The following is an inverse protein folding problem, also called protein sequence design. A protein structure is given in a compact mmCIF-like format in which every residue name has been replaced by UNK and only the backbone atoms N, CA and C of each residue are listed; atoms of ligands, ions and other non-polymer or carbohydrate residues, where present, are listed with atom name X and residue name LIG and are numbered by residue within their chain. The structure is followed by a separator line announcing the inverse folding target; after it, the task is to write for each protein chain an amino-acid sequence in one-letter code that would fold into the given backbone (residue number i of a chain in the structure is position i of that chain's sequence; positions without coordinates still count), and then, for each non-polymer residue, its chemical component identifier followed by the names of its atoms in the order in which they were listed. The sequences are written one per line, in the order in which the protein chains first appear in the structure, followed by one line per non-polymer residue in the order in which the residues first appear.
data_IF_490053950307
#
_entry.id   IF_490053950307
#
_cell.length_a   1.000
_cell.length_b   1.000
_cell.length_c   1.000
_cell.angle_alpha   90.00
_cell.angle_beta   90.00
_cell.angle_gamma   90.00
#
_symmetry.space_group_name_H-M   'P 1'
#
loop_
_entity.id
_entity.type
_entity.pdbx_description
1 polymer ?
#
# COMPACT_ATOMS: atom_id res chain seq x y z
N UNK A 1 -39.50 -3.18 -11.98
CA UNK A 1 -38.77 -2.66 -11.61
C UNK A 1 -38.72 -1.46 -10.37
N UNK A 2 -38.97 -1.90 -9.02
CA UNK A 2 -39.41 -1.04 -7.93
C UNK A 2 -38.85 0.04 -7.86
N UNK A 3 -39.31 1.36 -7.95
CA UNK A 3 -38.57 2.87 -7.22
C UNK A 3 -38.76 2.30 -6.33
N UNK A 4 -37.71 2.30 -5.86
CA UNK A 4 -37.34 2.22 -4.03
C UNK A 4 -37.49 3.56 -3.69
N UNK A 5 -38.58 4.59 -3.17
CA UNK A 5 -38.74 5.94 -2.72
C UNK A 5 -37.14 5.94 -1.69
N UNK A 6 -36.24 6.54 -2.58
CA UNK A 6 -35.24 6.80 -1.22
C UNK A 6 -35.72 7.96 -0.09
N UNK A 7 -36.24 7.33 1.00
CA UNK A 7 -36.43 8.66 1.97
C UNK A 7 -35.11 9.70 2.00
N UNK A 8 -35.30 10.91 1.83
CA UNK A 8 -34.21 11.57 2.00
C UNK A 8 -34.25 11.81 3.64
N UNK A 9 -33.52 11.89 4.33
CA UNK A 9 -32.63 11.92 5.57
C UNK A 9 -33.20 13.40 6.02
N UNK A 10 -33.73 13.76 7.36
CA UNK A 10 -33.43 15.23 7.55
C UNK A 10 -32.12 15.68 7.82
N UNK A 11 -32.30 17.48 7.53
CA UNK A 11 -31.26 18.05 7.49
C UNK A 11 -30.58 17.99 9.28
N UNK A 12 -29.48 18.32 9.40
CA UNK A 12 -28.93 17.65 10.50
C UNK A 12 -29.09 19.56 11.18
N UNK A 13 -29.51 20.66 11.17
CA UNK A 13 -30.21 21.67 11.41
C UNK A 13 -31.33 21.88 11.78
N UNK A 14 -32.80 21.03 11.05
CA UNK A 14 -33.77 21.86 11.05
C UNK A 14 -34.36 20.43 10.13
N UNK A 15 -36.20 20.58 10.47
CA UNK A 15 -36.78 19.17 10.39
C UNK A 15 -36.93 19.10 8.48
N UNK A 16 -36.39 19.87 7.64
CA UNK A 16 -36.59 19.91 6.19
C UNK A 16 -35.95 18.95 5.69
N UNK A 17 -36.24 17.82 4.30
CA UNK A 17 -35.79 17.33 3.69
C UNK A 17 -34.26 17.99 3.38
N UNK A 18 -33.17 16.73 3.24
CA UNK A 18 -31.73 16.97 2.77
C UNK A 18 -32.00 17.02 1.11
N UNK A 19 -31.38 18.37 0.64
CA UNK A 19 -30.72 18.22 -0.61
C UNK A 19 -29.47 18.00 -1.02
N UNK A 20 -28.38 18.05 -0.12
CA UNK A 20 -27.09 18.04 -0.12
C UNK A 20 -26.58 17.32 0.91
N UNK A 21 -25.30 17.19 0.62
CA UNK A 21 -24.00 16.77 1.56
C UNK A 21 -23.37 17.58 1.88
N UNK A 22 -22.29 17.39 3.24
CA UNK A 22 -21.03 17.69 3.14
C UNK A 22 -19.98 17.13 2.16
N UNK A 23 -19.61 17.65 0.78
CA UNK A 23 -18.81 16.80 0.00
C UNK A 23 -17.46 16.51 0.70
N UNK A 24 -17.01 16.89 1.38
CA UNK A 24 -15.37 16.97 2.12
C UNK A 24 -15.56 15.72 3.27
N UNK A 25 -16.93 15.70 3.81
CA UNK A 25 -17.26 14.07 4.51
C UNK A 25 -17.95 12.97 3.60
N UNK A 26 -18.12 13.42 2.24
CA UNK A 26 -18.86 12.18 1.75
C UNK A 26 -17.86 11.05 1.04
N UNK A 27 -18.03 10.10 1.00
CA UNK A 27 -17.46 8.41 1.05
C UNK A 27 -16.24 8.27 1.81
N UNK A 28 -15.85 8.51 3.32
CA UNK A 28 -15.24 8.84 4.19
C UNK A 28 -15.96 7.61 4.90
N UNK A 29 -14.86 5.98 5.21
CA UNK A 29 -15.57 5.15 6.37
C UNK A 29 -15.03 5.64 7.65
N UNK A 30 -16.52 5.79 8.48
CA UNK A 30 -16.30 5.90 10.40
C UNK A 30 -15.07 4.89 10.54
N UNK A 31 -15.08 5.06 11.39
CA UNK A 31 -14.58 4.21 12.59
C UNK A 31 -15.74 2.99 13.21
N UNK A 32 -14.71 1.70 13.62
CA UNK A 32 -15.86 0.55 14.05
C UNK A 32 -17.09 0.99 14.73
N UNK A 33 -16.02 2.34 15.84
CA UNK A 33 -17.07 2.75 16.91
C UNK A 33 -18.13 3.70 16.98
N UNK A 34 -17.94 4.60 15.64
CA UNK A 34 -18.74 5.51 15.08
C UNK A 34 -20.05 5.45 13.99
N UNK A 35 -21.04 5.88 14.48
CA UNK A 35 -22.17 5.98 13.36
C UNK A 35 -21.79 6.84 12.44
N UNK A 36 -22.52 5.98 11.10
CA UNK A 36 -22.33 6.64 9.34
C UNK A 36 -23.24 7.54 10.10
N UNK A 37 -22.74 8.98 9.80
CA UNK A 37 -24.15 9.96 9.87
C UNK A 37 -23.72 10.84 8.81
N UNK A 38 -24.10 10.23 7.60
CA UNK A 38 -23.78 11.55 6.33
C UNK A 38 -24.43 12.97 6.85
N UNK A 39 -23.40 13.82 7.16
CA UNK A 39 -23.94 15.16 7.67
C UNK A 39 -24.65 15.94 6.29
N UNK A 40 -26.51 15.23 6.08
CA UNK A 40 -26.82 16.13 5.11
C UNK A 40 -27.43 17.53 5.92
N UNK A 41 -27.75 18.33 4.67
CA UNK A 41 -28.43 19.52 4.57
C UNK A 41 -29.48 20.32 3.35
N UNK A 42 -30.37 20.80 4.32
CA UNK A 42 -31.58 21.30 3.24
C UNK A 42 -31.26 22.19 1.95
N UNK A 43 -30.02 23.10 2.85
CA UNK A 43 -29.32 24.44 1.86
C UNK A 43 -28.01 24.38 2.77
N UNK A 44 -27.14 25.27 1.95
CA UNK A 44 -25.90 25.92 1.93
C UNK A 44 -26.19 26.70 3.23
N UNK A 45 -27.29 27.41 3.70
CA UNK A 45 -27.66 28.03 4.90
C UNK A 45 -27.61 27.07 6.47
N UNK A 46 -28.24 26.17 6.17
CA UNK A 46 -27.71 25.10 7.32
C UNK A 46 -26.69 24.58 7.17
N UNK A 47 -26.05 24.43 5.90
CA UNK A 47 -24.39 24.04 6.35
C UNK A 47 -23.66 24.98 6.91
N UNK A 48 -23.56 26.66 6.75
CA UNK A 48 -22.59 27.50 7.09
C UNK A 48 -23.46 28.03 8.96
N UNK A 49 -24.50 27.30 8.96
CA UNK A 49 -24.58 27.08 10.72
C UNK A 49 -24.32 26.31 11.20
N UNK A 50 -24.42 25.07 10.88
CA UNK A 50 -23.50 23.80 11.29
C UNK A 50 -21.93 23.68 11.25
N UNK A 51 -21.49 24.73 10.60
CA UNK A 51 -20.34 24.67 10.59
C UNK A 51 -18.89 24.95 11.44
N UNK A 52 -19.74 25.69 12.15
CA UNK A 52 -18.62 25.77 13.99
C UNK A 52 -18.99 24.72 14.62
N UNK A 53 -19.45 24.13 14.41
CA UNK A 53 -19.62 22.37 15.19
C UNK A 53 -18.76 21.61 14.36
N UNK A 54 -19.26 22.16 13.29
CA UNK A 54 -19.45 20.55 12.04
C UNK A 54 -17.31 20.78 11.64
N UNK A 55 -17.11 22.01 11.42
CA UNK A 55 -15.61 22.29 10.75
C UNK A 55 -14.35 21.14 11.61
N UNK A 56 -14.06 21.01 12.70
CA UNK A 56 -13.30 19.97 13.59
C UNK A 56 -13.17 19.00 12.74
N UNK A 57 -14.50 18.29 13.69
CA UNK A 57 -14.93 16.71 12.84
C UNK A 57 -14.99 16.23 11.31
N UNK A 58 -15.32 17.61 10.69
CA UNK A 58 -14.78 17.78 8.91
C UNK A 58 -13.84 17.54 8.39
N UNK A 59 -12.75 18.30 9.19
CA UNK A 59 -11.48 17.99 8.94
C UNK A 59 -10.52 16.42 9.36
N UNK A 60 -10.86 16.09 10.54
CA UNK A 60 -10.31 14.72 11.02
C UNK A 60 -11.11 14.07 10.04
N UNK A 61 -12.08 13.71 9.31
CA UNK A 61 -12.33 12.87 8.16
C UNK A 61 -11.97 13.39 6.77
N UNK A 62 -11.66 14.53 6.46
CA UNK A 62 -10.85 14.63 5.13
C UNK A 62 -9.39 14.32 5.61
N UNK A 63 -8.54 14.31 6.73
CA UNK A 63 -7.68 13.50 6.61
C UNK A 63 -7.44 12.05 6.96
N UNK A 64 -8.04 11.46 7.38
CA UNK A 64 -8.62 10.14 7.02
C UNK A 64 -9.27 9.63 5.70
N UNK A 65 -9.83 10.25 5.36
CA UNK A 65 -10.03 10.00 3.91
C UNK A 65 -8.94 10.03 3.27
N UNK A 66 -8.01 11.20 3.15
CA UNK A 66 -6.47 11.31 2.35
C UNK A 66 -5.58 10.01 3.30
N UNK A 67 -5.48 10.08 4.33
CA UNK A 67 -4.52 8.75 4.58
C UNK A 67 -5.05 7.49 3.99
N UNK A 68 -6.19 7.02 3.74
CA UNK A 68 -7.17 5.66 3.08
C UNK A 68 -6.94 5.83 1.61
N UNK A 69 -6.68 6.92 1.12
CA UNK A 69 -5.91 7.19 -0.40
C UNK A 69 -5.25 7.09 -0.57
N UNK A 70 -4.22 7.34 0.13
CA UNK A 70 -2.61 7.36 0.31
C UNK A 70 -1.91 5.98 0.47
N UNK A 71 -2.91 5.18 1.21
CA UNK A 71 -3.12 4.16 1.06
C UNK A 71 -3.10 2.99 0.17
N UNK A 72 -4.10 3.07 -0.53
CA UNK A 72 -4.65 2.47 -1.78
C UNK A 72 -3.99 2.80 -2.94
N UNK A 73 -2.93 4.51 -3.18
CA UNK A 73 -2.03 4.46 -3.79
C UNK A 73 -0.65 3.84 -3.89
N UNK A 74 -0.34 3.93 -2.55
CA UNK A 74 0.96 3.18 -2.01
C UNK A 74 0.90 1.87 -2.13
N UNK A 75 -0.16 0.88 -2.11
CA UNK A 75 -0.33 -0.33 -2.04
C UNK A 75 -0.36 -0.67 -3.73
N UNK A 76 -0.83 -0.11 -4.52
CA UNK A 76 -0.93 -0.16 -6.22
C UNK A 76 0.61 0.26 -6.50
N UNK A 77 1.56 1.50 -6.31
CA UNK A 77 2.85 1.25 -6.26
C UNK A 77 3.66 -0.02 -6.07
N UNK A 78 3.42 -0.30 -4.65
CA UNK A 78 4.00 -1.63 -4.93
C UNK A 78 3.96 -2.91 -4.96
N UNK A 79 2.56 -2.98 -5.61
CA UNK A 79 2.22 -4.20 -6.42
C UNK A 79 3.20 -3.86 -7.86
N UNK A 80 3.24 -2.36 -8.65
CA UNK A 80 3.65 -2.03 -9.50
C UNK A 80 5.05 -2.32 -9.55
N UNK A 81 5.73 -1.68 -8.56
CA UNK A 81 7.09 -2.30 -8.48
C UNK A 81 7.48 -3.33 -8.18
N UNK A 82 6.82 -4.84 -7.62
CA UNK A 82 7.18 -5.74 -6.80
C UNK A 82 6.65 -6.27 -8.19
N UNK A 83 5.67 -5.86 -9.12
CA UNK A 83 6.01 -6.50 -10.87
C UNK A 83 7.31 -6.80 -11.56
N UNK A 84 7.44 -5.39 -11.44
CA UNK A 84 9.05 -5.02 -12.53
C UNK A 84 10.35 -5.95 -11.45
N UNK A 85 10.50 -6.04 -10.34
CA UNK A 85 11.58 -6.41 -9.64
C UNK A 85 11.10 -8.49 -8.94
N UNK A 86 9.99 -8.67 -9.04
CA UNK A 86 9.58 -9.88 -9.04
C UNK A 86 10.75 -11.08 -9.16
N UNK A 87 11.34 -11.41 -8.17
CA UNK A 87 12.89 -12.41 -8.39
C UNK A 87 12.47 -14.14 -8.03
N UNK A 88 11.70 -14.02 -7.67
CA UNK A 88 11.27 -16.02 -7.32
C UNK A 88 10.35 -16.73 -8.32
N UNK A 89 11.17 -17.99 -8.58
CA UNK A 89 11.05 -18.45 -9.60
C UNK A 89 9.69 -19.71 -9.44
N UNK A 90 8.56 -19.10 -9.70
CA UNK A 90 7.42 -20.00 -8.45
C UNK A 90 7.26 -20.92 -9.79
N UNK A 91 7.31 -22.29 -9.71
CA UNK A 91 6.81 -23.61 -10.77
C UNK A 91 4.82 -23.60 -9.88
N UNK A 92 4.60 -23.75 -9.07
CA UNK A 92 3.06 -24.16 -8.90
C UNK A 92 2.53 -23.30 -7.35
N UNK A 93 1.39 -22.89 -7.47
CA UNK A 93 0.86 -22.60 -5.89
C UNK A 93 -0.41 -23.28 -6.07
N UNK A 94 -0.72 -23.82 -4.63
CA UNK A 94 -1.44 -24.88 -4.67
C UNK A 94 -2.18 -23.82 -3.28
N UNK A 95 -3.86 -23.71 -3.34
CA UNK A 95 -5.04 -23.25 -2.91
C UNK A 95 -5.76 -24.19 -2.07
N UNK A 96 -5.59 -24.73 -1.05
CA UNK A 96 -6.14 -25.13 -0.11
C UNK A 96 -6.70 -24.77 1.37
N UNK A 97 -7.55 -25.06 2.00
CA UNK A 97 -8.21 -24.55 3.73
C UNK A 97 -7.90 -22.87 3.73
N UNK A 98 -7.18 -21.95 2.83
CA UNK A 98 -7.14 -20.56 3.03
C UNK A 98 -5.60 -20.74 2.66
N UNK A 99 -4.76 -21.74 2.65
CA UNK A 99 -3.86 -22.02 2.57
C UNK A 99 -3.10 -21.55 1.54
N UNK A 100 -2.20 -20.76 1.25
CA UNK A 100 -1.28 -20.93 -0.23
C UNK A 100 -0.05 -20.84 -0.47
N UNK A 101 0.20 -22.59 -0.87
CA UNK A 101 1.71 -23.09 -0.48
C UNK A 101 2.24 -22.63 -1.87
N UNK A 102 3.65 -21.80 -1.95
CA UNK A 102 4.11 -21.39 -2.65
C UNK A 102 5.48 -22.49 -3.54
N UNK A 103 5.60 -23.30 -4.02
CA UNK A 103 6.49 -23.82 -4.62
C UNK A 103 7.55 -23.63 -5.66
N UNK A 104 8.29 -22.85 -5.14
CA UNK A 104 9.36 -22.33 -5.41
C UNK A 104 10.56 -23.44 -6.33
N UNK A 105 11.33 -22.51 -7.48
CA UNK A 105 12.39 -23.95 -8.14
C UNK A 105 13.19 -23.29 -7.65
N UNK A 106 14.75 -24.23 -7.07
CA UNK A 106 15.62 -24.30 -6.73
C UNK A 106 15.95 -22.82 -7.17
N UNK A 107 16.73 -21.94 -7.21
CA UNK A 107 17.41 -20.66 -8.26
C UNK A 107 18.53 -21.29 -8.89
N UNK A 108 18.47 -21.27 -10.42
CA UNK A 108 19.44 -21.76 -10.79
C UNK A 108 21.15 -20.75 -10.52
N UNK A 109 21.92 -20.80 -10.42
CA UNK A 109 23.09 -19.99 -10.40
C UNK A 109 22.60 -18.98 -11.76
N UNK A 110 22.07 -17.17 -11.83
CA UNK A 110 21.86 -16.39 -13.05
C UNK A 110 22.91 -16.18 -13.69
N UNK A 111 22.94 -16.60 -15.20
CA UNK A 111 23.82 -16.36 -15.86
C UNK A 111 23.70 -14.76 -16.36
N UNK A 112 23.14 -13.99 -15.47
CA UNK A 112 23.37 -12.15 -16.00
C UNK A 112 22.77 -11.57 -14.52
N UNK A 113 23.34 -10.43 -14.78
CA UNK A 113 22.53 -9.29 -13.73
C UNK A 113 21.08 -9.30 -13.05
N UNK A 114 20.17 -9.37 -14.34
CA UNK A 114 19.11 -9.18 -14.57
C UNK A 114 18.21 -10.95 -14.49
N UNK A 115 18.99 -12.01 -14.68
CA UNK A 115 18.53 -13.08 -14.57
C UNK A 115 18.08 -13.83 -13.41
N UNK A 116 17.76 -12.83 -12.40
CA UNK A 116 17.08 -12.90 -10.81
C UNK A 116 15.90 -12.28 -10.80
N UNK A 117 15.78 -11.52 -11.86
CA UNK A 117 14.13 -11.33 -12.30
C UNK A 117 13.39 -11.95 -12.92
N UNK A 118 12.06 -12.52 -12.49
CA UNK A 118 11.38 -13.26 -13.06
C UNK A 118 9.86 -12.52 -13.24
N UNK A 119 8.93 -13.21 -14.76
CA UNK A 119 7.79 -12.96 -14.82
C UNK A 119 7.03 -12.99 -13.89
N UNK A 120 5.92 -12.63 -13.13
CA UNK A 120 5.08 -12.83 -12.31
C UNK A 120 4.12 -13.89 -12.90
N UNK A 121 3.85 -15.11 -12.40
CA UNK A 121 2.95 -16.00 -13.26
C UNK A 121 2.21 -16.38 -12.59
N UNK A 122 1.25 -15.24 -13.59
CA UNK A 122 -0.19 -14.47 -12.80
C UNK A 122 -1.18 -16.19 -13.53
N UNK A 123 -0.72 -16.58 -14.51
CA UNK A 123 -1.33 -17.77 -14.72
C UNK A 123 -1.69 -19.21 -13.84
N UNK A 124 -0.56 -18.79 -12.89
CA UNK A 124 -1.20 -19.86 -12.05
C UNK A 124 -1.85 -19.30 -10.36
N UNK A 125 -2.45 -18.61 -10.30
CA UNK A 125 -3.29 -17.71 -9.71
C UNK A 125 -4.48 -17.62 -10.49
N UNK A 126 -5.59 -17.89 -9.61
CA UNK A 126 -6.77 -17.96 -9.46
C UNK A 126 -8.12 -16.71 -9.76
N UNK A 127 -7.32 -15.76 -9.05
CA UNK A 127 -8.09 -14.24 -8.48
C UNK A 127 -6.81 -13.79 -8.73
N UNK A 128 -7.55 -12.25 -8.41
CA UNK A 128 -6.45 -10.76 -8.60
C UNK A 128 -5.98 -10.99 -6.66
N UNK A 129 -6.90 -11.09 -6.25
CA UNK A 129 -6.05 -11.54 -4.29
C UNK A 129 -5.43 -12.30 -4.57
N UNK A 130 -5.33 -13.49 -5.32
CA UNK A 130 -3.58 -14.29 -4.79
C UNK A 130 -2.49 -13.67 -5.72
N UNK A 131 -2.57 -12.58 -6.50
CA UNK A 131 -1.91 -12.49 -7.62
C UNK A 131 -1.30 -11.05 -6.66
N UNK A 132 -2.09 -10.65 -5.85
CA UNK A 132 -1.59 -9.49 -4.80
C UNK A 132 -0.77 -10.28 -3.52
N UNK A 133 -1.60 -11.49 -3.24
CA UNK A 133 -1.06 -12.35 -2.21
C UNK A 133 0.55 -12.63 -2.92
N UNK A 134 0.93 -12.99 -3.69
CA UNK A 134 1.78 -13.65 -4.04
C UNK A 134 2.99 -12.23 -4.40
N UNK A 135 2.76 -11.25 -4.78
CA UNK A 135 3.49 -9.86 -4.71
C UNK A 135 3.67 -9.53 -3.65
N UNK A 136 2.84 -9.70 -2.43
CA UNK A 136 3.06 -9.48 -1.27
C UNK A 136 4.24 -9.84 -0.34
N UNK A 137 4.24 -11.04 -1.04
CA UNK A 137 4.69 -12.36 0.12
C UNK A 137 6.45 -12.12 0.33
N UNK A 138 6.50 -12.52 1.34
CA UNK A 138 7.88 -12.26 2.15
C UNK A 138 8.55 -10.81 1.81
N UNK A 139 7.77 -9.51 1.34
CA UNK A 139 8.73 -8.35 0.90
C UNK A 139 8.23 -7.35 2.23
N UNK A 140 7.47 -7.51 3.47
CA UNK A 140 6.96 -6.97 4.33
C UNK A 140 8.36 -5.74 4.92
N UNK A 141 9.60 -6.62 5.10
CA UNK A 141 10.59 -5.61 5.34
C UNK A 141 10.76 -4.74 3.81
N UNK A 142 11.12 -5.29 2.92
CA UNK A 142 11.45 -4.44 1.34
C UNK A 142 10.79 -3.59 1.25
N UNK A 143 9.31 -3.53 1.64
CA UNK A 143 8.16 -2.52 0.70
C UNK A 143 8.78 -1.41 1.72
N UNK A 144 8.49 -1.82 3.23
CA UNK A 144 9.08 -0.97 4.40
C UNK A 144 10.64 0.45 3.69
N UNK A 145 11.56 -0.56 3.36
CA UNK A 145 12.71 -0.08 3.10
C UNK A 145 12.52 0.97 1.89
N UNK A 146 12.16 0.37 0.83
CA UNK A 146 12.57 1.08 -0.45
C UNK A 146 11.30 2.14 -1.00
N UNK A 147 10.01 1.96 -0.58
CA UNK A 147 8.66 2.94 -0.78
C UNK A 147 9.22 4.20 0.53
N UNK A 148 10.59 3.62 1.02
CA UNK A 148 10.03 4.86 2.40
C UNK A 148 10.10 6.62 1.87
N UNK A 149 10.67 6.81 0.54
CA UNK A 149 10.74 7.83 0.21
C UNK A 149 9.82 8.59 -0.03
N UNK A 150 9.03 7.09 -1.16
CA UNK A 150 7.05 8.20 -1.49
C UNK A 150 5.85 7.76 -0.47
N UNK A 151 6.53 6.88 0.71
CA UNK A 151 5.07 6.79 1.54
C UNK A 151 5.64 8.19 2.57
N UNK A 152 6.82 8.48 3.04
CA UNK A 152 7.09 9.67 3.77
C UNK A 152 6.78 11.05 2.59
N UNK A 153 6.66 11.06 1.46
CA UNK A 153 6.42 12.40 0.49
C UNK A 153 4.55 12.12 -0.09
N UNK A 154 4.25 11.24 -0.08
CA UNK A 154 2.69 11.23 -0.02
C UNK A 154 2.07 11.51 1.01
N UNK A 155 2.17 11.03 2.21
CA UNK A 155 1.74 11.02 3.71
C UNK A 155 1.95 12.19 3.80
N UNK A 156 2.97 13.45 3.24
CA UNK A 156 3.14 14.73 3.60
C UNK A 156 1.80 16.06 3.50
N UNK A 157 2.08 16.23 5.10
CA UNK A 157 0.46 16.88 5.35
C UNK A 157 -0.59 16.14 6.41
N UNK A 158 -0.29 14.75 5.94
CA UNK A 158 -0.97 13.60 6.55
C UNK A 158 -1.06 13.92 7.63
N UNK A 159 0.53 12.69 7.68
CA UNK A 159 0.78 11.98 8.77
C UNK A 159 1.54 13.09 9.80
N UNK A 160 1.41 13.22 11.52
CA UNK A 160 2.50 13.66 11.70
C UNK A 160 3.72 12.91 12.49
N UNK A 161 3.05 11.81 12.26
CA UNK A 161 4.51 10.54 13.11
C UNK A 161 3.99 9.33 12.22
N UNK A 162 5.10 8.51 11.86
CA UNK A 162 5.37 6.93 11.31
C UNK A 162 6.60 6.62 12.25
N UNK A 163 6.14 5.54 12.50
CA UNK A 163 7.06 4.44 13.11
C UNK A 163 6.69 3.13 12.19
N UNK A 164 8.45 2.29 12.24
CA UNK A 164 8.46 0.67 11.69
C UNK A 164 7.84 -0.07 12.64
N UNK A 165 7.07 -1.01 13.09
CA UNK A 165 6.68 -1.83 13.78
C UNK A 165 6.51 -3.60 13.48
N UNK A 166 7.01 -3.93 14.17
CA UNK A 166 7.48 -5.65 13.63
C UNK A 166 6.41 -6.64 14.99
N UNK A 167 5.99 -7.44 14.38
CA UNK A 167 5.18 -8.37 14.87
C UNK A 167 4.87 -9.73 14.60
N UNK A 168 3.98 -10.74 15.07
CA UNK A 168 3.13 -12.02 14.30
C UNK A 168 2.00 -12.00 14.11
N UNK A 169 1.76 -12.10 12.92
CA UNK A 169 -0.10 -12.42 12.79
C UNK A 169 -0.37 -13.33 13.61
N UNK A 170 -1.48 -13.15 14.46
CA UNK A 170 -2.68 -13.75 14.84
C UNK A 170 -3.45 -14.50 13.74
N UNK A 171 -3.71 -15.90 13.33
CA UNK A 171 -4.78 -16.65 12.72
C UNK A 171 -4.83 -15.75 11.22
N UNK A 172 -4.12 -15.24 10.55
CA UNK A 172 -4.19 -14.99 9.24
C UNK A 172 -5.16 -15.52 8.37
N UNK A 173 -6.01 -14.96 7.50
CA UNK A 173 -6.97 -15.86 7.12
C UNK A 173 -6.46 -16.20 5.50
N UNK A 174 -5.15 -16.41 4.82
CA UNK A 174 -3.95 -16.73 4.05
C UNK A 174 -2.88 -16.77 4.81
N UNK A 175 -2.43 -18.42 4.58
CA UNK A 175 -1.03 -18.55 5.28
C UNK A 175 -0.17 -18.83 4.24
N UNK A 176 1.03 -18.05 4.06
CA UNK A 176 1.82 -18.32 2.48
C UNK A 176 2.72 -19.77 3.47
N UNK A 177 3.10 -20.57 2.63
CA UNK A 177 3.94 -21.51 2.67
C UNK A 177 4.82 -21.50 2.12
N UNK A 178 6.39 -20.86 1.87
CA UNK A 178 7.20 -21.48 1.01
C UNK A 178 8.34 -22.84 1.03
N UNK A 179 8.19 -23.04 -0.17
CA UNK A 179 8.79 -24.58 -0.30
C UNK A 179 9.61 -24.82 -1.63
N UNK A 180 10.35 -26.04 -1.88
CA UNK A 180 10.82 -26.75 -3.06
C UNK A 180 10.21 -27.90 -3.45
N UNK A 181 10.63 -28.20 -4.44
CA UNK A 181 10.00 -29.90 -5.15
C UNK A 181 11.00 -30.56 -5.55
N UNK A 182 11.28 -31.19 -4.57
CA UNK A 182 11.12 -31.66 -3.66
C UNK A 182 11.95 -31.15 -2.82
N UNK A 183 11.28 -31.05 -1.54
CA UNK A 183 11.59 -30.19 -0.21
C UNK A 183 12.67 -30.66 0.04
N UNK A 184 13.78 -30.03 -0.21
CA UNK A 184 15.04 -29.70 0.27
C UNK A 184 15.22 -28.96 1.68
N UNK A 185 14.14 -28.28 2.11
CA UNK A 185 14.48 -27.64 3.51
C UNK A 185 13.02 -27.92 4.35
N UNK A 186 12.80 -28.05 5.51
CA UNK A 186 11.87 -27.84 6.01
C UNK A 186 11.13 -26.33 5.50
N UNK A 187 9.65 -26.17 5.24
CA UNK A 187 8.77 -24.99 4.73
C UNK A 187 9.15 -23.71 5.76
N UNK A 188 9.20 -22.66 4.69
CA UNK A 188 9.48 -21.50 5.53
C UNK A 188 8.04 -20.42 6.10
N UNK A 189 8.22 -20.23 7.50
CA UNK A 189 7.22 -19.50 7.75
C UNK A 189 7.78 -18.19 8.51
N UNK A 190 7.85 -17.06 7.72
CA UNK A 190 8.37 -16.02 8.59
C UNK A 190 8.03 -15.65 9.72
N UNK A 191 8.71 -15.59 10.63
CA UNK A 191 7.98 -15.29 11.96
C UNK A 191 7.55 -14.03 12.65
N UNK A 192 8.15 -12.73 11.57
CA UNK A 192 7.43 -11.51 11.58
C UNK A 192 7.37 -10.82 10.63
N UNK A 193 6.19 -9.86 10.75
CA UNK A 193 6.12 -9.29 10.06
C UNK A 193 6.12 -7.37 9.93
N UNK A 194 6.24 -6.78 8.96
CA UNK A 194 6.69 -5.43 9.35
C UNK A 194 5.82 -4.38 8.82
N UNK A 195 5.09 -3.59 9.52
CA UNK A 195 3.86 -2.34 8.59
C UNK A 195 4.45 -1.14 9.48
N UNK A 196 3.58 -0.32 9.31
CA UNK A 196 3.84 1.53 9.17
C UNK A 196 2.76 1.27 10.50
N UNK A 197 3.41 2.08 11.49
CA UNK A 197 2.22 2.72 12.52
C UNK A 197 1.94 4.33 11.91
N UNK A 198 1.20 4.90 11.58
CA UNK A 198 0.96 6.28 11.13
C UNK A 198 0.42 6.77 12.20
N UNK A 199 0.26 8.28 12.62
CA UNK A 199 -0.14 9.18 13.34
C UNK A 199 -1.05 10.34 12.41
N UNK A 200 -2.09 10.80 12.56
CA UNK A 200 -2.44 11.41 11.93
C UNK A 200 -1.91 13.22 12.17
N UNK A 201 -2.34 13.89 11.70
CA UNK A 201 -1.45 15.48 12.51
C UNK A 201 -2.89 15.97 12.66
N UNK A 202 -4.22 16.42 12.05
CA UNK A 202 -5.08 16.82 13.11
C UNK A 202 -5.58 15.84 13.89
N UNK A 203 -6.32 14.84 13.69
CA UNK A 203 -6.78 14.07 14.69
C UNK A 203 -6.13 13.50 15.46
N UNK A 204 -4.71 13.35 15.75
CA UNK A 204 -3.80 12.32 16.12
C UNK A 204 -4.39 10.92 16.07
N UNK A 205 -4.96 10.36 15.65
CA UNK A 205 -5.44 9.16 15.21
C UNK A 205 -4.13 8.16 15.30
N UNK A 206 -4.06 6.85 15.38
CA UNK A 206 -3.45 5.94 14.75
C UNK A 206 -3.37 5.25 14.04
N UNK A 207 -2.62 4.74 12.87
CA UNK A 207 -3.48 3.72 12.24
C UNK A 207 -2.13 2.52 11.81
N UNK A 208 -2.65 1.75 11.26
CA UNK A 208 -1.68 0.57 10.20
C UNK A 208 -1.78 0.72 9.23
N UNK A 209 -0.85 0.77 8.71
CA UNK A 209 -0.70 0.91 7.23
C UNK A 209 0.39 -0.06 6.89
N UNK A 210 -0.43 -1.50 6.27
CA UNK A 210 0.37 -2.57 6.00
C UNK A 210 0.35 -2.92 4.78
N UNK A 211 0.86 -2.23 3.72
CA UNK A 211 1.03 -2.11 2.77
C UNK A 211 1.53 -3.64 1.60
N UNK A 212 1.59 -4.73 2.44
CA UNK A 212 2.30 -5.99 2.26
C UNK A 212 0.76 -6.83 3.17
N UNK A 213 0.12 -6.89 3.57
CA UNK A 213 -0.95 -7.30 4.51
C UNK A 213 -1.72 -8.55 3.28
N UNK A 214 -1.64 -8.28 2.21
CA UNK A 214 -2.18 -9.11 1.07
C UNK A 214 -1.58 -10.69 1.68
N UNK A 215 -0.62 -10.57 1.87
CA UNK A 215 0.45 -11.88 1.90
C UNK A 215 -0.68 -12.53 3.18
N UNK A 216 -1.60 -12.21 4.05
CA UNK A 216 -2.17 -12.62 5.30
C UNK A 216 -3.83 -12.35 4.85
N UNK A 217 -4.13 -12.30 3.38
CA UNK A 217 -5.33 -12.88 3.15
C UNK A 217 -6.12 -11.35 3.59
N UNK A 218 -5.71 -10.05 3.80
CA UNK A 218 -5.97 -8.72 4.11
C UNK A 218 -5.68 -8.20 3.16
N UNK A 219 -6.77 -6.95 1.94
CA UNK A 219 -6.19 -6.28 1.51
C UNK A 219 -5.71 -4.98 1.57
N UNK A 220 -7.11 -4.92 2.88
CA UNK A 220 -7.21 -2.94 2.92
C UNK A 220 -5.74 -2.70 3.39
N UNK A 221 -4.66 -1.54 2.85
CA UNK A 221 -3.70 -1.14 3.21
C UNK A 221 -3.48 -0.50 4.66
N UNK A 222 -4.94 -0.07 5.26
CA UNK A 222 -4.98 1.07 6.21
C UNK A 222 -6.05 0.61 6.81
N UNK A 223 -5.96 0.51 8.52
CA UNK A 223 -6.92 -0.31 9.43
C UNK A 223 -6.38 0.86 10.27
N UNK A 224 -7.57 0.97 11.81
CA UNK A 224 -7.03 1.58 12.80
C UNK A 224 -6.41 0.64 13.30
N UNK A 225 -5.43 1.72 14.25
CA UNK A 225 -4.41 1.06 15.43
C UNK A 225 -4.70 -0.36 16.20
N UNK A 226 -5.92 0.16 16.52
CA UNK A 226 -5.96 -0.72 17.64
C UNK A 226 -7.16 -2.16 17.00
N UNK A 227 -7.73 -1.91 16.43
CA UNK A 227 -8.86 -3.04 15.12
C UNK A 227 -7.47 -3.69 14.45
N UNK A 228 -6.33 -2.79 14.01
CA UNK A 228 -5.76 -3.89 13.61
C UNK A 228 -4.72 -5.03 14.56
N UNK A 229 -4.92 -4.60 15.83
CA UNK A 229 -3.86 -5.58 17.09
C UNK A 229 -5.15 -6.44 17.12
N UNK A 230 -6.40 -5.88 17.38
CA UNK A 230 -7.43 -7.34 17.75
C UNK A 230 -7.27 -8.31 16.66
N UNK A 231 -7.83 -7.84 15.62
CA UNK A 231 -7.48 -8.69 14.51
C UNK A 231 -6.56 -9.48 14.11
N UNK A 232 -5.48 -9.12 14.06
CA UNK A 232 -4.83 -9.31 12.72
C UNK A 232 -3.14 -9.52 13.50
N UNK A 233 -3.09 -9.37 14.64
CA UNK A 233 -1.23 -9.49 15.06
C UNK A 233 -1.38 -9.95 16.67
N UNK A 234 -0.33 -10.28 17.11
CA UNK A 234 0.12 -10.44 18.49
C UNK A 234 0.99 -9.09 18.67
N UNK A 235 1.34 -9.12 20.06
CA UNK A 235 2.25 -8.20 20.52
C UNK A 235 2.90 -7.74 20.22
N UNK A 236 3.61 -6.66 20.10
CA UNK A 236 5.04 -5.64 19.04
C UNK A 236 5.79 -6.54 19.88
N UNK A 237 7.04 -6.89 18.68
CA UNK A 237 7.98 -7.20 19.19
C UNK A 237 9.21 -6.16 19.19
N UNK A 238 9.06 -5.44 18.12
CA UNK A 238 9.81 -4.35 18.18
C UNK A 238 9.22 -3.10 17.46
N UNK A 239 9.68 -1.79 17.99
CA UNK A 239 9.54 -0.38 17.44
C UNK A 239 10.75 0.31 17.07
N UNK A 240 10.56 1.02 15.98
CA UNK A 240 11.90 1.40 15.06
C UNK A 240 11.54 2.51 14.43
N UNK A 241 12.65 3.86 14.20
CA UNK A 241 12.10 5.29 13.71
C UNK A 241 11.83 4.88 12.05
N UNK A 242 10.90 5.53 11.53
CA UNK A 242 10.57 5.42 9.83
C UNK A 242 12.01 5.27 9.71
N UNK A 243 12.53 4.99 8.47
CA UNK A 243 13.86 4.70 7.42
C UNK A 243 14.50 4.16 8.67
N UNK A 244 14.66 3.20 9.31
CA UNK A 244 15.57 2.52 9.68
C UNK A 244 15.80 1.06 8.70
N UNK A 245 14.83 0.48 8.39
CA UNK A 245 15.13 -0.66 7.50
C UNK A 245 15.62 0.01 6.14
N UNK A 246 15.00 0.82 5.56
CA UNK A 246 16.02 1.79 4.63
C UNK A 246 17.63 1.82 4.57
N UNK A 247 17.96 2.49 5.64
CA UNK A 247 19.29 2.69 6.39
C UNK A 247 20.01 1.21 6.39
N UNK A 248 19.60 0.03 7.08
CA UNK A 248 19.97 -1.46 7.23
C UNK A 248 20.15 -1.81 5.87
N UNK A 249 18.97 -1.53 4.56
CA UNK A 249 19.09 -2.63 3.60
C UNK A 249 20.24 -1.64 2.70
N UNK A 250 20.32 -0.50 2.71
CA UNK A 250 21.15 0.59 2.02
C UNK A 250 23.14 0.04 2.27
N UNK A 251 22.46 -0.09 3.32
CA UNK A 251 24.33 -0.08 4.47
C UNK A 251 24.62 -1.63 3.85
N UNK A 252 23.97 -2.48 3.35
CA UNK A 252 24.46 -3.62 3.08
C UNK A 252 24.66 -3.87 1.59
N UNK A 253 24.07 -2.76 0.86
CA UNK A 253 24.53 -2.89 -0.78
C UNK A 253 25.79 -2.77 -1.07
N UNK A 254 26.84 -2.73 0.03
CA UNK A 254 27.83 -2.86 0.21
C UNK A 254 28.43 -4.06 0.04
N UNK A 255 27.81 -5.05 0.96
CA UNK A 255 28.74 -5.91 0.89
C UNK A 255 28.28 -7.03 -0.76
N UNK A 256 29.16 -7.23 -1.54
CA UNK A 256 29.34 -8.24 -2.19
C UNK A 256 28.86 -9.69 -2.86
N UNK A 257 27.62 -9.83 -1.96
CA UNK A 257 27.06 -11.16 -2.35
C UNK A 257 26.08 -11.04 -3.27
N UNK A 258 25.17 -12.70 -3.57
CA UNK A 258 23.89 -12.87 -4.18
C UNK A 258 22.85 -11.69 -3.94
N UNK A 259 22.57 -11.33 -2.57
CA UNK A 259 21.50 -10.64 -1.70
C UNK A 259 21.94 -9.64 -2.30
N UNK A 260 22.63 -8.64 -2.24
CA UNK A 260 23.00 -7.45 -2.18
C UNK A 260 22.83 -6.91 -3.55
N UNK A 261 22.75 -8.11 -4.56
CA UNK A 261 22.97 -7.63 -6.50
C UNK A 261 21.00 -7.51 -6.72
N UNK A 262 20.44 -7.87 -5.86
CA UNK A 262 18.55 -8.21 -6.26
C UNK A 262 18.27 -6.64 -5.49
N UNK A 263 18.86 -6.72 -4.36
CA UNK A 263 18.79 -5.58 -2.99
C UNK A 263 18.99 -3.91 -4.07
N UNK A 264 20.20 -4.11 -4.91
CA UNK A 264 20.70 -3.04 -6.02
C UNK A 264 20.00 -2.54 -7.02
N UNK A 265 19.42 -4.10 -7.35
CA UNK A 265 18.47 -3.16 -8.38
C UNK A 265 17.32 -3.13 -7.61
N UNK A 266 16.58 -3.41 -6.82
CA UNK A 266 15.24 -3.26 -6.13
C UNK A 266 15.00 -1.75 -5.33
N UNK A 267 16.88 -1.65 -4.80
CA UNK A 267 17.02 0.13 -4.70
C UNK A 267 17.15 1.13 -5.85
N UNK A 268 17.61 0.59 -7.16
CA UNK A 268 17.71 1.58 -8.32
C UNK A 268 16.56 1.58 -8.78
N UNK A 269 15.67 0.99 -8.99
CA UNK A 269 14.33 0.69 -9.60
C UNK A 269 13.36 1.85 -8.45
N UNK A 270 13.45 1.52 -7.24
CA UNK A 270 12.79 1.86 -6.26
C UNK A 270 13.36 3.56 -6.71
N UNK A 271 14.60 3.70 -6.21
CA UNK A 271 14.37 5.39 -6.78
C UNK A 271 14.16 6.25 -7.99
N UNK A 272 13.99 5.66 -8.60
CA UNK A 272 12.79 6.46 -10.01
C UNK A 272 11.49 6.61 -9.18
N UNK A 273 10.78 6.11 -8.41
CA UNK A 273 9.46 6.33 -7.87
C UNK A 273 9.30 7.52 -7.97
N UNK A 274 9.91 8.07 -6.40
CA UNK A 274 9.60 9.50 -5.91
C UNK A 274 9.79 10.93 -7.21
N UNK A 275 10.92 10.75 -7.95
CA UNK A 275 11.40 11.54 -8.82
C UNK A 275 9.83 11.48 -9.85
N UNK A 276 9.67 10.32 -10.55
CA UNK A 276 8.61 10.47 -11.38
C UNK A 276 7.25 10.79 -10.57
N UNK A 277 6.93 10.50 -9.38
CA UNK A 277 5.66 11.58 -8.78
C UNK A 277 6.22 12.66 -8.65
N UNK A 278 6.80 13.16 -8.81
CA UNK A 278 7.20 14.88 -8.64
C UNK A 278 6.98 15.72 -10.08
N UNK A 279 7.73 14.58 -10.92
CA UNK A 279 7.51 14.71 -12.47
C UNK A 279 6.19 14.60 -13.03
N UNK A 280 5.49 14.16 -12.51
CA UNK A 280 3.93 13.91 -13.23
C UNK A 280 3.15 15.04 -12.31
N UNK A 281 3.53 15.37 -10.86
CA UNK A 281 2.86 16.79 -10.13
C UNK A 281 3.17 17.90 -11.22
N UNK A 282 4.49 18.50 -12.09
CA UNK A 282 4.45 19.25 -12.08
C UNK A 282 3.87 18.61 -13.95
N UNK A 283 3.50 18.21 -14.44
CA UNK A 283 2.82 17.90 -15.92
C UNK A 283 1.31 18.29 -15.58
N UNK A 284 1.19 17.57 -14.89
CA UNK A 284 -0.74 17.79 -14.04
C UNK A 284 -0.91 19.38 -13.72
N UNK A 285 -0.15 20.15 -12.97
CA UNK A 285 -0.42 21.03 -12.49
C UNK A 285 -0.85 20.85 -11.19
N UNK A 286 -0.87 19.76 -10.74
CA UNK A 286 -1.18 19.10 -9.06
C UNK A 286 -0.80 18.15 -8.26
N UNK A 287 -0.62 18.70 -7.36
CA UNK A 287 0.08 18.12 -6.10
C UNK A 287 -0.63 16.91 -5.82
N UNK A 288 0.23 15.69 -5.35
CA UNK A 288 -0.43 14.73 -4.58
C UNK A 288 -1.38 14.87 -3.76
N UNK A 289 -1.05 15.64 -2.66
CA UNK A 289 -1.89 16.35 -1.38
C UNK A 289 -3.75 16.78 -2.42
N UNK A 290 -3.71 17.65 -3.08
CA UNK A 290 -4.82 17.91 -4.01
C UNK A 290 -5.28 16.71 -4.74
N UNK A 291 -4.69 15.88 -4.98
CA UNK A 291 -5.06 14.33 -5.72
C UNK A 291 -5.64 13.81 -5.07
N UNK A 292 -5.56 13.80 -3.74
CA UNK A 292 -6.32 12.79 -2.68
C UNK A 292 -7.30 12.87 -2.31
N UNK A 293 -7.44 14.77 -2.61
CA UNK A 293 -9.00 15.96 -2.27
C UNK A 293 -10.16 15.34 -3.05
N UNK A 294 -9.54 14.78 -4.51
CA UNK A 294 -10.86 14.48 -5.35
C UNK A 294 -12.11 13.55 -5.37
N UNK A 295 -12.63 14.06 -5.79
CA UNK A 295 -14.19 12.93 -5.40
C UNK A 295 -13.17 11.63 -6.39
N UNK A 296 -14.19 10.68 -5.67
CA UNK A 296 -14.05 9.23 -5.77
C UNK A 296 -13.04 8.59 -7.46
N UNK A 297 -14.04 8.84 -8.11
CA UNK A 297 -13.78 8.72 -9.38
C UNK A 297 -12.88 9.58 -10.11
N UNK A 298 -12.40 10.71 -10.34
CA UNK A 298 -11.80 11.31 -10.34
C UNK A 298 -9.99 11.11 -9.88
N UNK A 299 -9.82 10.64 -8.49
CA UNK A 299 -8.76 10.09 -7.98
C UNK A 299 -8.80 8.99 -8.63
N UNK A 300 -9.64 8.28 -8.53
CA UNK A 300 -9.09 6.72 -9.19
C UNK A 300 -8.56 7.03 -10.31
N UNK A 301 -8.99 7.44 -11.76
CA UNK A 301 -8.19 8.21 -12.53
C UNK A 301 -7.23 8.80 -12.58
N UNK A 302 -6.84 9.52 -11.92
CA UNK A 302 -5.71 10.15 -12.17
C UNK A 302 -4.77 9.04 -10.99
N UNK A 303 -5.17 8.15 -10.40
CA UNK A 303 -4.17 7.52 -9.66
C UNK A 303 -3.48 6.13 -10.90
N UNK A 304 -4.81 5.84 -12.18
CA UNK A 304 -4.22 4.81 -12.91
C UNK A 304 -3.03 5.75 -13.74
N UNK A 305 -3.20 6.91 -13.83
CA UNK A 305 -2.45 8.15 -15.16
C UNK A 305 -0.82 8.24 -14.19
N UNK A 306 -1.38 8.11 -12.92
CA UNK A 306 0.11 7.88 -12.37
C UNK A 306 1.00 6.67 -12.21
N UNK A 307 0.67 5.69 -11.99
CA UNK A 307 0.75 4.33 -12.20
C UNK A 307 1.00 3.71 -12.96
N UNK A 308 0.65 4.13 -14.63
CA UNK A 308 1.28 4.27 -15.84
C UNK A 308 2.27 5.17 -16.14
N UNK A 309 2.73 6.06 -15.68
CA UNK A 309 4.02 7.14 -15.67
C UNK A 309 5.14 6.25 -14.80
N UNK A 310 4.45 5.65 -13.12
CA UNK A 310 5.78 5.16 -12.84
C UNK A 310 6.39 3.33 -13.10
N UNK A 311 5.43 2.84 -14.26
CA UNK A 311 5.31 1.77 -15.00
C UNK A 311 6.58 1.34 -16.17
N UNK A 312 5.96 2.72 -16.65
CA UNK A 312 7.23 2.88 -17.47
C UNK A 312 8.65 3.89 -17.54
N UNK A 313 8.57 4.52 -16.04
CA UNK A 313 9.57 5.23 -15.69
C UNK A 313 10.75 3.62 -14.99
N UNK A 314 9.58 2.84 -14.52
CA UNK A 314 11.21 1.63 -13.89
C UNK A 314 11.07 0.78 -15.31
N UNK A 315 10.26 0.58 -16.06
CA UNK A 315 11.01 -0.06 -17.69
C UNK A 315 12.14 0.80 -17.80
N UNK A 316 12.31 2.00 -18.07
CA UNK A 316 13.16 2.41 -18.32
C UNK A 316 14.37 2.26 -18.01
N UNK A 317 14.18 2.04 -16.95
CA UNK A 317 15.22 1.75 -15.78
C UNK A 317 16.16 0.65 -15.80
N UNK A 318 15.36 -0.56 -15.91
CA UNK A 318 15.93 -1.80 -15.97
C UNK A 318 16.30 -2.21 -17.06
N UNK A 319 15.74 -1.43 -18.33
CA UNK A 319 16.91 -1.29 -19.56
C UNK A 319 17.64 -1.32 -19.60
N UNK A 320 18.25 0.47 -19.19
CA UNK A 320 19.27 0.90 -18.75
C UNK A 320 20.09 0.04 -18.00
N UNK A 321 19.51 -0.21 -16.83
CA UNK A 321 20.24 -1.10 -16.16
C UNK A 321 21.16 -2.55 -16.93
N UNK A 322 20.49 -2.74 -17.37
CA UNK A 322 21.13 -4.18 -18.46
C UNK A 322 22.42 -3.70 -19.51
N UNK A 323 21.68 -2.56 -20.33
CA UNK A 323 22.82 -2.00 -21.45
C UNK A 323 24.05 -1.32 -20.82
N UNK A 324 23.70 -0.86 -19.47
CA UNK A 324 25.23 -0.31 -18.69
C UNK A 324 26.47 -1.22 -19.11
N UNK A 325 26.24 -2.73 -18.57
CA UNK A 325 27.54 -3.60 -18.62
C UNK A 325 27.85 -3.95 -19.99
N UNK A 326 27.01 -4.15 -21.03
CA UNK A 326 27.31 -4.66 -22.91
C UNK A 326 29.25 -3.51 -22.89
N UNK A 327 28.66 -1.99 -22.19
CA UNK A 327 30.06 -1.27 -22.70
C UNK A 327 31.20 -1.43 -21.38
N UNK A 328 31.10 -1.93 -20.46
CA UNK A 328 31.96 -2.06 -19.65
C UNK A 328 32.87 -3.63 -19.82
N UNK A 329 32.25 -4.80 -21.04
CA UNK A 329 32.49 -5.93 -21.19
C UNK A 329 33.40 -6.14 -22.33
N UNK A 330 33.40 -4.92 -23.21
CA UNK A 330 34.19 -4.25 -24.78
C UNK A 330 35.11 -3.60 -24.25
#
# INVERSE_FOLDING_TARGET
MSLTLLTKSPCVVCPKASSMSCSACKDVLPLPSESRTDRVYCSTKCQKIDWKKHKGPCKSLQERRRLYRAGELLQEILYCFREKVFDRNVERINLEDGRMTIHDLEPAAPAKRLGFLQRVPVELCSTEEDIKSLLAAVFCCDSVAWLHDAVTYVLRGVACHIEERSFRHRDPTRRIINTTDPPTKPPKVEPYHITLKVALNISKESYAFDLTSAQYGYYEPVVPWESYWEERGEEPVASKQSGTRRLIRVSNLRERNFGSMLSLICYEVAGTILPRIVQWEYAEHREIDKMLDLPKHDFEEKMIELLRCLERAMDDKLVSMDNWRLSQSQ
#
